data_IF_717765370040
#
_entry.id   IF_717765370040
#
_cell.length_a   1.000
_cell.length_b   1.000
_cell.length_c   1.000
_cell.angle_alpha   90.00
_cell.angle_beta   90.00
_cell.angle_gamma   90.00
#
_symmetry.space_group_name_H-M   'P 1'
#
loop_
_entity.id
_entity.type
_entity.pdbx_description
1 polymer ?
#
# COMPACT_ATOMS: atom_id res chain seq x y z
N UNK A 1 -9.85 13.66 -4.44
CA UNK A 1 -10.39 14.80 -4.40
C UNK A 1 -11.78 14.49 -3.78
N UNK A 2 -11.91 14.57 -2.53
CA UNK A 2 -12.97 14.15 -1.63
C UNK A 2 -14.13 15.04 -1.54
N UNK A 3 -15.65 14.55 -1.58
CA UNK A 3 -16.79 15.23 -1.97
C UNK A 3 -17.08 15.72 -0.16
N UNK A 4 -16.55 16.73 0.07
CA UNK A 4 -16.73 17.82 1.62
C UNK A 4 -18.29 17.66 2.08
N UNK A 5 -18.06 17.70 3.36
CA UNK A 5 -19.50 17.96 4.12
C UNK A 5 -20.18 19.32 3.91
N UNK A 6 -21.19 19.69 4.46
CA UNK A 6 -22.31 20.32 4.15
C UNK A 6 -22.29 21.33 5.11
N UNK A 7 -22.27 22.51 5.33
CA UNK A 7 -22.94 24.05 5.05
C UNK A 7 -23.81 24.28 4.47
N UNK A 8 -24.62 24.46 4.93
CA UNK A 8 -25.82 25.37 4.04
C UNK A 8 -25.30 26.92 3.62
N UNK A 9 -25.49 26.96 1.70
CA UNK A 9 -25.04 28.24 1.31
C UNK A 9 -25.29 29.52 1.87
N UNK A 10 -26.45 29.64 2.60
CA UNK A 10 -26.54 30.88 3.07
C UNK A 10 -25.91 31.59 4.32
N UNK A 11 -25.30 30.49 5.00
CA UNK A 11 -24.65 30.86 6.78
C UNK A 11 -22.99 31.53 6.45
N UNK A 12 -22.70 31.43 5.23
CA UNK A 12 -20.83 32.07 4.82
C UNK A 12 -21.03 32.83 3.73
N UNK A 13 -21.91 33.14 3.37
CA UNK A 13 -21.39 33.85 2.02
C UNK A 13 -20.82 33.52 0.97
N UNK A 14 -20.15 32.14 1.37
CA UNK A 14 -18.85 31.45 0.14
C UNK A 14 -19.87 30.73 -0.66
N UNK A 15 -19.49 30.94 -1.85
CA UNK A 15 -19.97 29.86 -2.97
C UNK A 15 -19.25 28.48 -3.16
N UNK A 16 -19.74 27.68 -3.12
CA UNK A 16 -19.63 26.20 -3.40
C UNK A 16 -18.67 26.13 -4.38
N UNK A 17 -17.44 25.48 -4.00
CA UNK A 17 -17.01 24.75 -5.50
C UNK A 17 -18.29 23.76 -6.18
N UNK A 18 -17.95 23.61 -7.68
CA UNK A 18 -18.76 23.03 -8.32
C UNK A 18 -19.02 21.47 -7.53
N UNK A 19 -19.44 20.52 -7.34
CA UNK A 19 -19.76 19.18 -7.09
C UNK A 19 -19.23 18.12 -8.44
N UNK A 20 -19.99 18.72 -9.59
CA UNK A 20 -19.77 17.97 -10.90
C UNK A 20 -18.26 18.41 -11.32
N UNK A 21 -17.61 17.37 -11.97
CA UNK A 21 -15.60 17.66 -12.35
C UNK A 21 -16.70 18.47 -13.47
N UNK A 22 -15.85 19.53 -13.91
CA UNK A 22 -15.98 20.02 -15.15
C UNK A 22 -15.63 19.12 -16.23
N UNK A 23 -16.32 19.65 -17.26
CA UNK A 23 -16.76 18.60 -18.47
C UNK A 23 -15.38 18.84 -19.41
N UNK A 24 -14.43 19.74 -18.81
CA UNK A 24 -13.17 19.89 -19.36
C UNK A 24 -11.41 19.38 -18.47
N UNK A 25 -11.37 19.38 -17.06
CA UNK A 25 -10.79 18.94 -16.47
C UNK A 25 -10.80 17.24 -15.98
N UNK A 26 -10.06 16.61 -17.02
CA UNK A 26 -9.47 15.16 -16.44
C UNK A 26 -8.20 14.81 -15.87
N UNK A 27 -8.13 13.79 -15.52
CA UNK A 27 -6.70 13.15 -14.56
C UNK A 27 -5.71 13.17 -15.87
N UNK A 28 -6.12 13.11 -17.35
CA UNK A 28 -5.08 13.23 -18.19
C UNK A 28 -4.71 14.64 -18.50
N UNK A 29 -5.68 15.59 -18.27
CA UNK A 29 -5.40 16.28 -19.28
C UNK A 29 -4.70 17.45 -17.87
N UNK A 30 -4.74 17.34 -16.35
CA UNK A 30 -3.63 17.43 -15.39
C UNK A 30 -2.37 16.96 -15.81
N UNK A 31 -2.33 15.25 -15.77
CA UNK A 31 -1.33 14.62 -15.98
C UNK A 31 -0.50 15.26 -17.21
N UNK A 32 -1.14 15.75 -18.20
CA UNK A 32 -0.02 16.70 -19.58
C UNK A 32 0.49 17.79 -19.08
N UNK A 33 0.02 18.76 -18.16
CA UNK A 33 0.16 20.00 -18.03
C UNK A 33 1.14 19.89 -16.82
N UNK A 34 1.84 18.49 -16.56
CA UNK A 34 3.25 17.88 -15.60
C UNK A 34 4.14 18.11 -16.19
N UNK A 35 5.81 18.57 -16.35
CA UNK A 35 6.77 18.74 -17.43
C UNK A 35 7.03 16.96 -16.98
N UNK A 36 7.58 16.54 -18.34
CA UNK A 36 8.17 15.37 -18.44
C UNK A 36 9.10 14.83 -17.35
N UNK A 37 10.30 15.27 -17.36
CA UNK A 37 11.10 15.05 -16.37
C UNK A 37 10.46 14.67 -15.22
N UNK A 38 9.37 15.41 -14.48
CA UNK A 38 8.85 14.69 -13.03
C UNK A 38 8.44 13.35 -13.15
N UNK A 39 8.03 13.06 -14.17
CA UNK A 39 8.02 11.60 -14.55
C UNK A 39 9.46 10.61 -14.30
N UNK A 40 10.25 11.32 -14.62
CA UNK A 40 11.25 10.53 -14.64
C UNK A 40 11.96 9.47 -12.69
N UNK A 41 12.18 9.03 -13.51
CA UNK A 41 12.41 8.04 -12.31
C UNK A 41 13.92 7.34 -12.36
N UNK A 42 14.88 7.58 -10.91
CA UNK A 42 16.04 7.11 -11.39
C UNK A 42 16.15 6.22 -10.20
N UNK A 43 16.46 5.27 -10.54
CA UNK A 43 16.97 3.87 -9.46
C UNK A 43 18.00 4.72 -8.78
N UNK A 44 19.17 4.97 -9.45
CA UNK A 44 19.91 5.28 -8.43
C UNK A 44 20.01 5.98 -7.17
N UNK A 45 19.32 7.23 -7.47
CA UNK A 45 18.77 8.68 -6.43
C UNK A 45 17.82 7.71 -5.79
N UNK A 46 16.94 7.00 -5.86
CA UNK A 46 16.12 6.18 -5.00
C UNK A 46 16.91 5.62 -3.98
N UNK A 47 17.77 4.41 -4.28
CA UNK A 47 18.82 3.68 -3.83
C UNK A 47 19.42 4.26 -2.87
N UNK A 48 20.10 5.22 -3.26
CA UNK A 48 21.30 6.27 -2.07
C UNK A 48 20.38 6.83 -1.15
N UNK A 49 19.01 7.20 -1.38
CA UNK A 49 18.44 7.89 0.09
C UNK A 49 18.20 6.68 0.26
N UNK A 50 17.86 5.57 -0.05
CA UNK A 50 17.25 4.18 1.08
C UNK A 50 18.48 3.54 1.81
N UNK A 51 19.55 3.96 0.89
CA UNK A 51 20.92 3.08 1.67
C UNK A 51 21.77 4.08 3.15
N UNK A 52 21.20 5.24 2.68
CA UNK A 52 21.41 6.85 3.89
C UNK A 52 20.52 5.93 4.42
N UNK A 53 18.92 5.74 4.66
CA UNK A 53 18.41 5.69 5.72
C UNK A 53 18.69 4.34 6.61
N UNK A 54 19.09 3.34 6.04
CA UNK A 54 19.45 1.87 6.57
C UNK A 54 20.87 2.30 6.94
N UNK A 55 22.20 3.14 6.61
CA UNK A 55 22.86 3.53 6.88
C UNK A 55 23.09 3.84 8.39
N UNK A 56 21.84 5.42 8.52
CA UNK A 56 21.94 5.78 9.39
C UNK A 56 21.28 4.93 10.43
N UNK A 57 20.36 3.95 10.33
CA UNK A 57 19.60 3.14 11.16
C UNK A 57 21.05 2.15 11.63
N UNK A 58 21.86 1.58 11.00
CA UNK A 58 22.85 1.02 11.53
C UNK A 58 23.78 1.74 12.07
N UNK A 59 24.06 2.77 11.90
CA UNK A 59 25.30 3.64 13.12
C UNK A 59 24.19 4.35 13.79
N UNK A 60 22.79 4.46 14.05
CA UNK A 60 22.12 4.76 15.44
C UNK A 60 22.06 3.39 16.41
N UNK A 61 21.82 2.08 16.04
CA UNK A 61 22.04 0.71 16.57
C UNK A 61 23.16 0.55 17.15
N UNK A 62 24.55 0.79 16.15
CA UNK A 62 26.12 0.92 17.03
C UNK A 62 26.35 1.49 18.14
N UNK A 63 25.40 3.19 17.84
CA UNK A 63 25.77 3.82 19.09
C UNK A 63 25.10 3.29 20.41
N UNK A 64 23.91 1.99 20.59
CA UNK A 64 23.63 2.20 21.47
C UNK A 64 24.63 0.85 22.34
N UNK A 65 25.29 0.65 21.30
CA UNK A 65 26.48 -0.55 22.29
C UNK A 65 27.35 0.08 23.60
N UNK A 66 27.09 1.29 23.45
CA UNK A 66 27.92 2.33 24.48
C UNK A 66 27.41 2.48 25.50
N UNK A 67 26.07 2.72 25.24
CA UNK A 67 25.03 3.37 26.37
C UNK A 67 25.11 2.37 27.91
N UNK A 68 25.07 1.26 27.94
CA UNK A 68 25.89 0.12 29.38
C UNK A 68 27.04 0.44 29.53
N UNK A 69 28.65 1.61 29.04
CA UNK A 69 29.11 2.02 29.46
C UNK A 69 29.32 1.87 30.82
N UNK A 70 30.21 1.39 31.88
CA UNK A 70 30.18 2.08 33.38
C UNK A 70 30.26 3.50 33.53
N UNK A 71 30.61 4.20 32.75
CA UNK A 71 31.02 5.60 33.07
C UNK A 71 29.82 6.62 32.85
N UNK A 72 28.23 6.23 32.55
CA UNK A 72 27.20 6.40 32.08
C UNK A 72 26.19 5.99 33.50
N UNK A 73 26.08 7.09 34.29
CA UNK A 73 24.99 6.75 35.05
C UNK A 73 23.53 6.29 34.44
N UNK A 74 22.72 5.34 35.26
CA UNK A 74 21.43 4.59 34.80
C UNK A 74 20.27 5.54 34.48
N UNK A 75 20.04 6.78 34.91
CA UNK A 75 19.36 7.72 34.92
C UNK A 75 19.80 8.60 33.22
N UNK A 76 21.01 8.55 33.04
CA UNK A 76 21.07 9.32 31.99
C UNK A 76 20.85 8.09 30.88
N UNK A 77 21.51 6.85 30.75
CA UNK A 77 21.25 6.01 29.80
C UNK A 77 19.85 5.83 29.77
N UNK A 78 19.09 5.45 30.77
CA UNK A 78 17.76 5.02 30.40
C UNK A 78 16.84 6.27 30.33
N UNK A 79 16.71 7.11 30.58
CA UNK A 79 16.07 8.43 31.02
C UNK A 79 15.97 9.60 29.86
N UNK A 80 17.78 9.56 29.05
CA UNK A 80 17.63 10.08 27.88
C UNK A 80 18.38 9.57 26.58
N UNK A 81 18.75 8.77 26.53
CA UNK A 81 20.15 7.85 25.67
C UNK A 81 18.58 7.07 24.74
N UNK A 82 18.09 6.24 25.67
CA UNK A 82 17.21 4.95 25.35
C UNK A 82 16.60 5.87 24.55
N UNK A 83 15.66 6.62 24.86
CA UNK A 83 14.22 7.30 24.83
C UNK A 83 14.84 8.19 23.38
N UNK A 84 15.95 8.83 23.14
CA UNK A 84 16.30 9.50 22.39
C UNK A 84 16.50 8.56 20.83
N UNK A 85 17.67 7.62 21.28
CA UNK A 85 17.42 6.33 19.95
C UNK A 85 16.05 6.05 19.24
N UNK A 86 15.03 5.43 20.75
CA UNK A 86 14.30 4.63 20.00
C UNK A 86 13.17 5.76 19.03
N UNK A 87 12.95 7.71 19.52
CA UNK A 87 11.85 8.71 18.47
C UNK A 87 13.52 8.77 17.73
N UNK A 88 14.79 8.75 17.31
CA UNK A 88 15.44 8.64 16.33
C UNK A 88 15.16 7.47 15.33
N UNK A 89 15.56 6.07 15.79
CA UNK A 89 15.53 5.07 15.52
C UNK A 89 14.66 4.80 14.51
N UNK A 90 13.02 5.31 15.11
CA UNK A 90 11.94 5.11 14.71
C UNK A 90 11.46 6.12 13.48
N UNK A 91 12.14 7.46 13.75
CA UNK A 91 11.70 8.53 12.68
C UNK A 91 12.92 8.00 11.74
N UNK A 92 13.54 6.68 11.15
CA UNK A 92 14.69 6.54 10.08
C UNK A 92 13.59 5.69 9.62
N UNK A 93 13.45 4.77 11.03
CA UNK A 93 12.74 3.74 10.09
C UNK A 93 11.59 4.18 9.10
N UNK A 94 10.66 5.34 9.67
CA UNK A 94 9.60 5.81 9.03
C UNK A 94 10.06 6.50 7.30
N UNK A 95 11.15 6.65 7.28
CA UNK A 95 11.66 6.96 6.18
C UNK A 95 11.64 5.97 5.30
N UNK A 96 12.55 4.75 5.82
CA UNK A 96 12.24 3.46 4.97
C UNK A 96 11.08 3.00 4.70
N UNK A 97 9.67 3.10 5.30
CA UNK A 97 8.85 2.72 5.23
C UNK A 97 8.06 3.50 4.49
N UNK A 98 8.18 4.73 3.66
CA UNK A 98 7.32 5.59 3.34
C UNK A 98 8.43 5.11 1.66
N UNK A 99 9.52 4.81 1.75
CA UNK A 99 10.53 4.78 0.52
C UNK A 99 9.76 3.79 -0.18
N UNK A 100 9.89 2.14 0.73
CA UNK A 100 8.87 1.24 0.40
C UNK A 100 7.87 1.04 0.21
N UNK A 101 6.98 2.00 0.92
CA UNK A 101 5.59 2.42 0.37
C UNK A 101 5.43 3.46 -1.04
N UNK A 102 6.53 4.02 -1.61
CA UNK A 102 6.83 4.34 -3.15
C UNK A 102 7.14 3.00 -3.76
N UNK A 103 7.69 2.85 -3.86
CA UNK A 103 7.85 1.17 -4.21
C UNK A 103 6.12 0.15 -4.93
N UNK A 104 5.51 0.56 -4.07
CA UNK A 104 3.70 0.07 -4.11
C UNK A 104 3.19 0.50 -5.03
N UNK A 105 3.58 2.07 -5.20
CA UNK A 105 3.23 3.16 -6.34
C UNK A 105 3.78 3.42 -7.65
N UNK A 106 5.31 2.25 -7.72
CA UNK A 106 6.04 2.11 -8.54
C UNK A 106 6.66 3.03 -8.81
N UNK A 107 7.00 3.85 -8.12
CA UNK A 107 7.91 5.66 -8.03
C UNK A 107 9.20 5.37 -7.88
N UNK A 108 9.97 4.17 -7.24
CA UNK A 108 11.27 4.02 -6.42
C UNK A 108 11.87 3.96 -7.97
N UNK A 109 11.61 3.09 -8.57
CA UNK A 109 12.31 2.66 -10.15
C UNK A 109 11.17 2.61 -11.68
N UNK A 110 12.13 2.81 -12.58
CA UNK A 110 11.56 2.56 -13.95
C UNK A 110 11.29 1.01 -14.31
N UNK A 111 11.58 0.06 -13.29
CA UNK A 111 11.12 -1.23 -13.24
C UNK A 111 10.65 -1.67 -12.37
N UNK A 112 9.24 -2.41 -12.36
CA UNK A 112 7.93 -2.55 -11.50
C UNK A 112 9.10 -4.16 -10.90
N UNK A 113 9.79 -5.12 -11.37
CA UNK A 113 10.80 -5.74 -10.64
C UNK A 113 11.47 -5.44 -9.27
N UNK A 114 11.83 -4.09 -9.95
CA UNK A 114 13.05 -3.56 -8.61
C UNK A 114 12.08 -2.89 -7.81
N UNK A 115 11.42 -2.06 -8.07
CA UNK A 115 10.26 -1.78 -6.85
C UNK A 115 9.65 -3.02 -6.27
N UNK A 116 8.89 -3.76 -6.35
CA UNK A 116 8.07 -5.13 -5.96
C UNK A 116 9.40 -5.85 -5.08
N UNK A 117 10.46 -5.90 -5.62
CA UNK A 117 11.25 -6.59 -4.34
C UNK A 117 11.99 -5.65 -3.58
N UNK A 118 12.42 -4.09 -3.49
CA UNK A 118 12.38 -3.76 -2.26
C UNK A 118 11.57 -3.07 -2.08
N UNK A 119 10.13 -3.10 -2.52
CA UNK A 119 9.38 -2.87 -0.91
C UNK A 119 9.01 -4.34 -0.59
N UNK A 120 9.09 -5.31 -1.04
CA UNK A 120 8.52 -6.55 -0.58
C UNK A 120 9.70 -6.85 0.71
N UNK A 121 11.33 -6.36 0.62
CA UNK A 121 12.09 -6.88 1.34
C UNK A 121 11.75 -6.09 2.42
N UNK A 122 11.33 -4.74 2.58
CA UNK A 122 11.58 -3.70 3.37
C UNK A 122 10.27 -3.43 4.15
N UNK A 123 9.11 -3.75 3.29
CA UNK A 123 7.70 -3.50 4.10
C UNK A 123 7.85 -5.11 4.86
N UNK A 124 8.18 -6.19 4.28
CA UNK A 124 8.38 -7.68 5.35
C UNK A 124 8.87 -7.40 6.87
N UNK A 125 10.48 -6.67 6.58
CA UNK A 125 11.04 -6.05 7.88
C UNK A 125 10.16 -5.24 8.96
N UNK A 126 9.44 -4.16 7.93
CA UNK A 126 8.48 -3.45 8.75
C UNK A 126 7.23 -4.20 8.96
N UNK A 127 7.11 -5.59 9.28
CA UNK A 127 5.65 -6.02 9.44
C UNK A 127 4.35 -5.56 8.93
N UNK A 128 4.70 -4.87 7.24
CA UNK A 128 3.44 -4.55 6.69
C UNK A 128 3.76 -5.63 5.54
N UNK A 129 2.49 -5.91 5.24
CA UNK A 129 2.44 -7.28 4.27
C UNK A 129 2.51 -6.75 2.29
N UNK A 130 3.50 -6.47 2.31
CA UNK A 130 3.82 -5.76 0.73
C UNK A 130 2.35 -5.44 -0.17
N UNK A 131 2.43 -7.06 -0.57
CA UNK A 131 1.83 -6.75 -1.71
C UNK A 131 -0.09 -6.94 -1.92
N UNK A 132 -0.65 -7.26 -0.37
CA UNK A 132 -1.87 -7.42 0.33
C UNK A 132 -2.36 -6.32 0.78
N UNK A 133 -1.20 -5.35 0.89
CA UNK A 133 -1.08 -3.60 1.31
C UNK A 133 -0.92 -2.72 -0.05
N UNK A 134 -0.09 -2.88 -0.88
CA UNK A 134 -0.52 -2.22 -1.80
C UNK A 134 -1.46 -2.55 -2.48
N UNK A 135 -2.46 -3.30 -2.78
CA UNK A 135 -3.99 -3.62 -3.25
C UNK A 135 -4.95 -2.65 -3.03
N UNK A 136 -4.92 -2.23 -1.70
CA UNK A 136 -5.77 -1.94 -0.27
C UNK A 136 -5.99 -0.40 -0.62
N UNK A 137 -4.33 0.01 -0.54
CA UNK A 137 -3.67 1.06 -0.56
C UNK A 137 -3.65 1.98 -1.95
N UNK A 138 -3.67 1.23 -3.01
CA UNK A 138 -3.58 1.82 -4.25
C UNK A 138 -5.24 2.22 -4.39
N UNK A 139 -6.21 1.64 -4.28
CA UNK A 139 -7.80 2.08 -3.59
C UNK A 139 -7.71 3.10 -3.12
N UNK A 140 -7.46 3.01 -1.55
CA UNK A 140 -7.18 4.51 -0.84
C UNK A 140 -6.94 5.26 -1.68
N UNK A 141 -6.01 5.34 -2.21
CA UNK A 141 -4.96 6.52 -2.65
C UNK A 141 -6.23 6.96 -4.48
N UNK A 142 -6.25 5.97 -4.90
CA UNK A 142 -7.81 7.00 -6.16
C UNK A 142 -8.97 6.88 -5.31
N UNK A 143 -9.09 6.77 -4.31
CA UNK A 143 -10.51 7.14 -4.05
C UNK A 143 -10.60 8.01 -2.72
N UNK A 144 -9.36 8.40 -2.48
CA UNK A 144 -9.07 9.64 -1.16
C UNK A 144 -10.11 10.51 -0.96
N UNK A 145 -10.56 10.90 0.30
CA UNK A 145 -11.63 11.51 0.63
C UNK A 145 -13.48 10.96 0.01
N UNK A 146 -13.25 9.93 -0.74
CA UNK A 146 -14.66 9.46 -1.20
C UNK A 146 -15.13 8.17 0.19
N UNK A 147 -15.90 9.16 0.98
CA UNK A 147 -16.89 8.36 1.94
C UNK A 147 -17.07 6.83 1.69
N UNK A 148 -17.13 6.54 0.10
CA UNK A 148 -18.46 5.14 -0.23
C UNK A 148 -17.03 4.74 -0.88
N UNK A 149 -16.14 4.93 -1.19
CA UNK A 149 -15.11 4.39 -1.71
C UNK A 149 -13.50 4.14 -0.97
N UNK A 150 -13.04 4.79 -0.37
CA UNK A 150 -11.80 5.20 0.74
C UNK A 150 -11.78 3.63 1.68
N UNK A 151 -10.59 3.31 1.64
CA UNK A 151 -10.39 2.08 2.40
C UNK A 151 -9.90 2.39 3.60
N UNK A 152 -9.45 3.81 3.91
CA UNK A 152 -8.77 3.93 5.32
C UNK A 152 -8.95 4.34 5.95
N UNK A 153 -9.47 5.83 5.44
CA UNK A 153 -9.83 7.07 5.98
C UNK A 153 -10.89 7.51 6.11
N UNK A 154 -12.14 6.62 6.58
CA UNK A 154 -13.45 6.82 5.80
C UNK A 154 -14.18 7.66 7.24
N UNK A 155 -14.41 8.84 6.65
CA UNK A 155 -15.41 9.83 7.99
C UNK A 155 -16.33 9.23 8.19
N UNK A 156 -16.68 9.36 9.35
CA UNK A 156 -18.22 8.76 10.07
C UNK A 156 -19.07 9.90 8.92
N UNK A 157 -20.32 9.25 9.01
CA UNK A 157 -21.88 9.94 8.35
C UNK A 157 -22.20 11.41 9.54
N UNK A 158 -22.71 11.93 9.37
CA UNK A 158 -22.84 13.04 10.21
C UNK A 158 -24.21 12.89 11.04
N UNK A 159 -24.89 11.65 10.61
CA UNK A 159 -26.38 11.03 11.17
C UNK A 159 -25.39 10.19 12.17
N UNK A 160 -24.00 9.40 12.22
CA UNK A 160 -23.32 8.69 13.19
C UNK A 160 -22.77 9.52 14.17
N UNK A 161 -22.82 11.24 14.34
CA UNK A 161 -22.01 11.84 14.93
C UNK A 161 -22.67 12.78 15.63
N UNK A 162 -23.24 11.76 17.31
CA UNK A 162 -24.34 12.51 18.00
C UNK A 162 -23.94 13.82 18.47
N UNK A 163 -24.94 14.33 18.53
CA UNK A 163 -25.35 16.28 18.58
C UNK A 163 -24.72 16.59 20.00
N UNK A 164 -24.61 15.50 21.00
CA UNK A 164 -24.09 15.80 23.05
C UNK A 164 -22.83 15.61 22.72
N UNK A 165 -21.96 16.32 23.36
CA UNK A 165 -20.52 16.58 23.98
C UNK A 165 -20.22 15.18 24.08
N UNK A 166 -19.40 14.92 23.25
CA UNK A 166 -18.56 13.33 22.89
C UNK A 166 -17.89 13.76 23.83
N UNK A 167 -17.39 12.55 24.83
CA UNK A 167 -16.26 12.59 25.69
C UNK A 167 -15.09 12.14 25.09
N UNK A 168 -15.45 11.32 23.76
CA UNK A 168 -13.83 11.12 22.65
C UNK A 168 -13.52 12.25 23.04
N UNK A 169 -13.80 13.55 22.88
CA UNK A 169 -12.97 14.76 22.36
C UNK A 169 -12.18 15.11 23.63
N UNK A 170 -12.71 15.01 24.98
CA UNK A 170 -11.67 15.19 25.86
C UNK A 170 -10.56 14.88 25.82
N UNK A 171 -9.56 16.25 26.26
CA UNK A 171 -8.06 15.75 26.02
C UNK A 171 -7.57 14.65 26.73
N UNK A 172 -7.43 14.22 27.92
CA UNK A 172 -6.93 13.03 28.24
C UNK A 172 -7.38 11.86 27.75
N UNK A 173 -9.17 11.58 27.10
CA UNK A 173 -9.08 10.59 26.40
C UNK A 173 -8.94 10.76 24.70
N UNK A 174 -8.32 11.83 24.38
CA UNK A 174 -7.72 11.62 22.73
C UNK A 174 -6.27 10.94 23.02
N UNK A 175 -5.68 11.71 24.26
CA UNK A 175 -4.46 11.14 24.15
C UNK A 175 -4.25 9.66 24.85
N UNK A 176 -5.06 9.06 25.43
CA UNK A 176 -5.40 7.70 25.56
C UNK A 176 -5.67 6.81 24.18
N UNK A 177 -6.72 7.41 23.21
CA UNK A 177 -7.25 7.10 21.81
C UNK A 177 -6.39 6.98 21.00
N UNK A 178 -4.77 8.00 21.21
CA UNK A 178 -4.06 8.50 20.01
C UNK A 178 -2.86 7.50 20.59
N UNK A 179 -2.38 7.20 22.02
CA UNK A 179 -1.47 6.45 22.20
C UNK A 179 -2.05 5.12 21.43
N UNK A 180 -3.14 4.18 21.84
CA UNK A 180 -3.89 3.07 21.05
C UNK A 180 -3.72 2.87 19.33
N UNK A 181 -4.00 4.09 18.87
CA UNK A 181 -3.73 4.46 17.38
C UNK A 181 -2.17 4.33 17.20
N UNK A 182 -1.46 4.88 17.38
CA UNK A 182 0.16 4.83 17.27
C UNK A 182 0.58 3.69 17.97
N UNK A 183 -0.06 3.16 18.88
CA UNK A 183 0.89 1.37 19.40
C UNK A 183 -0.21 0.51 18.40
N UNK A 184 -1.21 0.14 18.89
CA UNK A 184 -1.87 -0.54 18.10
C UNK A 184 -3.23 -0.47 17.10
N UNK A 185 -2.91 0.58 16.13
CA UNK A 185 -4.11 0.97 15.10
C UNK A 185 -3.40 0.46 14.10
N UNK A 186 -1.95 0.51 13.77
CA UNK A 186 -1.37 -0.90 12.61
C UNK A 186 -1.55 -2.01 12.03
N UNK A 187 -1.28 -2.65 13.81
CA UNK A 187 -1.78 -4.44 13.32
C UNK A 187 -2.97 -4.50 13.68
N UNK A 188 -4.27 -3.63 14.16
CA UNK A 188 -5.71 -4.16 13.92
C UNK A 188 -6.44 -3.83 12.55
N UNK A 189 -5.95 -2.71 12.09
CA UNK A 189 -5.60 -2.56 10.31
C UNK A 189 -5.73 -3.67 9.65
N UNK A 190 -4.46 -3.98 9.85
CA UNK A 190 -4.13 -5.03 9.02
C UNK A 190 -4.65 -6.60 9.48
N UNK A 191 -5.08 -6.89 10.76
CA UNK A 191 -5.76 -8.22 10.83
C UNK A 191 -7.15 -8.17 10.85
N UNK A 192 -7.55 -6.99 11.17
CA UNK A 192 -8.75 -6.80 11.62
C UNK A 192 -9.68 -5.77 10.51
N UNK A 193 -9.14 -5.15 10.00
CA UNK A 193 -9.71 -3.96 9.32
C UNK A 193 -10.60 -2.44 10.36
N UNK A 194 -9.64 -2.15 11.45
CA UNK A 194 -10.37 -1.35 12.49
C UNK A 194 -10.82 0.32 11.76
N UNK A 195 -9.85 0.15 11.15
CA UNK A 195 -10.60 1.56 10.44
C UNK A 195 -10.54 1.70 9.09
N UNK A 196 -11.00 0.61 8.71
CA UNK A 196 -11.25 0.60 6.74
C UNK A 196 -12.71 0.81 7.01
N UNK A 197 -12.83 1.06 5.84
CA UNK A 197 -14.36 0.59 5.43
C UNK A 197 -15.14 -0.34 5.61
N UNK A 198 -16.39 -0.74 6.15
CA UNK A 198 -17.23 -1.82 6.07
C UNK A 198 -17.59 -2.58 4.89
N UNK A 199 -17.36 -3.63 5.23
CA UNK A 199 -17.16 -5.23 4.34
C UNK A 199 -18.20 -6.23 4.69
N UNK A 200 -18.60 -6.86 3.99
CA UNK A 200 -19.69 -8.00 4.38
C UNK A 200 -19.77 -8.96 5.05
N UNK A 201 -17.78 -9.58 4.95
CA UNK A 201 -17.48 -10.62 5.95
C UNK A 201 -15.96 -9.91 6.57
N UNK A 202 -15.15 -10.96 7.45
CA UNK A 202 -13.92 -10.29 8.06
C UNK A 202 -13.17 -10.03 7.03
N UNK A 203 -12.17 -8.89 7.44
CA UNK A 203 -11.39 -8.42 6.43
C UNK A 203 -10.08 -8.35 7.41
N UNK A 204 -8.73 -9.05 6.79
CA UNK A 204 -7.63 -9.46 6.65
C UNK A 204 -7.02 -8.97 5.56
N UNK A 205 -5.95 -8.11 5.72
CA UNK A 205 -4.63 -7.88 4.79
C UNK A 205 -4.24 -9.76 4.63
N UNK A 206 -3.61 -10.83 6.03
CA UNK A 206 -2.90 -11.81 5.34
C UNK A 206 -4.22 -12.89 4.91
N UNK A 207 -5.78 -12.42 4.98
CA UNK A 207 -6.33 -13.66 4.11
C UNK A 207 -6.41 -13.32 2.53
N UNK A 208 -5.69 -14.39 1.68
CA UNK A 208 -6.03 -14.18 -0.16
C UNK A 208 -7.74 -14.36 -0.51
N UNK A 209 -8.18 -14.30 0.82
CA UNK A 209 -9.54 -14.44 -0.26
C UNK A 209 -10.33 -13.22 0.50
N UNK A 210 -9.80 -12.10 1.38
CA UNK A 210 -10.36 -10.96 2.17
C UNK A 210 -11.09 -10.23 1.00
N UNK A 211 -12.14 -9.65 1.49
CA UNK A 211 -13.48 -8.85 1.00
C UNK A 211 -12.99 -7.70 0.32
N UNK A 212 -11.83 -7.45 1.04
CA UNK A 212 -10.76 -6.25 0.37
C UNK A 212 -10.29 -6.38 -0.90
N UNK A 213 -9.51 -7.99 -1.34
CA UNK A 213 -9.31 -8.24 -2.50
C UNK A 213 -10.58 -8.64 -3.60
N UNK A 214 -10.64 -7.95 -4.62
CA UNK A 214 -11.51 -8.27 -6.06
C UNK A 214 -10.69 -9.85 -6.76
N UNK A 215 -11.45 -10.26 -7.16
CA UNK A 215 -11.42 -11.76 -7.85
C UNK A 215 -9.85 -11.43 -8.92
N UNK A 216 -9.69 -10.26 -9.79
CA UNK A 216 -8.95 -10.25 -10.30
C UNK A 216 -7.08 -9.49 -9.74
N UNK A 217 -7.44 -9.16 -8.04
CA UNK A 217 -6.20 -9.21 -7.59
C UNK A 217 -6.15 -9.99 -6.84
N UNK A 218 -6.72 -10.97 -6.66
CA UNK A 218 -6.69 -12.38 -5.75
C UNK A 218 -5.75 -13.45 -7.24
N UNK A 219 -6.21 -13.45 -8.28
CA UNK A 219 -5.51 -14.02 -9.97
C UNK A 219 -4.09 -13.86 -9.98
N UNK A 220 -3.92 -12.30 -10.29
CA UNK A 220 -2.87 -11.72 -10.18
C UNK A 220 -1.47 -12.01 -9.19
N UNK A 221 -2.35 -12.61 -7.69
CA UNK A 221 -0.85 -12.84 -6.94
C UNK A 221 -1.21 -14.53 -6.70
N UNK A 222 -2.00 -15.13 -7.33
CA UNK A 222 -1.67 -16.53 -7.43
C UNK A 222 -1.07 -16.85 -8.39
N UNK A 223 -1.39 -16.47 -9.73
CA UNK A 223 -0.69 -16.29 -11.02
C UNK A 223 1.23 -16.23 -10.78
N UNK A 224 1.01 -14.92 -9.85
CA UNK A 224 3.11 -14.38 -9.40
C UNK A 224 3.63 -15.54 -8.05
N UNK A 225 2.64 -16.17 -7.44
CA UNK A 225 3.12 -17.54 -6.72
C UNK A 225 2.92 -18.66 -7.47
N UNK A 226 2.69 -18.68 -8.66
CA UNK A 226 3.09 -20.24 -8.91
C UNK A 226 3.46 -20.28 -10.16
N UNK A 227 4.16 -18.64 -10.70
CA UNK A 227 4.69 -18.62 -12.07
C UNK A 227 6.61 -19.31 -11.68
N UNK A 228 7.35 -19.01 -10.54
CA UNK A 228 8.46 -19.61 -9.96
C UNK A 228 7.97 -21.30 -10.13
N UNK A 229 7.22 -21.51 -9.16
CA UNK A 229 7.26 -22.90 -9.44
C UNK A 229 6.70 -23.56 -10.92
N UNK A 230 6.09 -23.02 -11.32
CA UNK A 230 5.54 -23.51 -13.30
C UNK A 230 6.84 -23.33 -13.92
N UNK A 231 8.03 -22.34 -13.51
CA UNK A 231 9.49 -22.10 -14.23
C UNK A 231 8.92 -22.17 -15.98
N UNK A 232 9.82 -22.87 -16.28
CA UNK A 232 9.79 -22.96 -17.74
C UNK A 232 8.18 -23.46 -18.27
N UNK A 233 7.52 -24.48 -17.66
CA UNK A 233 5.36 -24.50 -17.86
C UNK A 233 5.08 -23.28 -18.03
N UNK A 234 5.46 -22.10 -17.38
CA UNK A 234 4.62 -21.05 -17.50
C UNK A 234 4.67 -20.17 -18.52
N UNK A 235 3.61 -20.63 -19.37
CA UNK A 235 3.23 -19.54 -20.54
C UNK A 235 2.50 -18.46 -20.19
N UNK A 236 2.80 -17.94 -20.86
CA UNK A 236 1.44 -16.18 -20.38
C UNK A 236 1.44 -15.92 -22.30
N UNK A 237 -0.02 -15.44 -22.51
CA UNK A 237 -0.32 -14.92 -24.13
C UNK A 237 -0.81 -13.56 -23.65
N UNK A 238 0.15 -12.65 -24.52
CA UNK A 238 -0.21 -10.81 -24.39
C UNK A 238 -1.68 -10.26 -25.26
N UNK A 239 -2.19 -11.36 -25.40
CA UNK A 239 -3.03 -10.90 -26.96
C UNK A 239 -4.59 -10.85 -25.75
N UNK A 240 -5.63 -10.51 -26.56
CA UNK A 240 -6.70 -9.52 -26.02
C UNK A 240 -7.29 -11.50 -25.84
N UNK A 241 -8.18 -11.15 -24.88
CA UNK A 241 -8.55 -12.52 -24.37
C UNK A 241 -9.57 -13.08 -25.26
N UNK A 242 -10.50 -12.35 -26.07
CA UNK A 242 -11.62 -12.88 -27.44
C UNK A 242 -10.77 -12.62 -28.73
N UNK A 243 -9.22 -12.72 -28.94
CA UNK A 243 -8.80 -12.45 -30.16
C UNK A 243 -7.25 -14.21 -29.76
N UNK A 244 -7.36 -14.17 -28.65
CA UNK A 244 -6.44 -15.21 -28.13
C UNK A 244 -7.39 -16.85 -28.37
N UNK A 245 -9.09 -16.74 -28.05
CA UNK A 245 -9.91 -17.45 -27.84
C UNK A 245 -10.05 -17.76 -29.40
N UNK A 246 -10.65 -16.71 -30.03
CA UNK A 246 -10.34 -16.84 -31.44
C UNK A 246 -9.63 -17.52 -32.35
N UNK A 247 -8.46 -17.86 -32.19
CA UNK A 247 -7.07 -17.57 -33.11
C UNK A 247 -6.73 -19.33 -32.10
N UNK A 248 -7.27 -19.89 -31.02
CA UNK A 248 -7.40 -20.96 -30.36
C UNK A 248 -7.85 -21.62 -31.41
N UNK A 249 -9.14 -21.18 -30.83
CA UNK A 249 -10.38 -21.73 -31.97
C UNK A 249 -10.13 -22.22 -33.23
N UNK A 250 -9.50 -21.21 -34.07
CA UNK A 250 -9.48 -21.80 -35.05
C UNK A 250 -8.23 -22.33 -35.69
N UNK A 251 -7.55 -22.32 -34.94
CA UNK A 251 -5.44 -23.03 -35.44
C UNK A 251 -5.38 -24.07 -34.13
N UNK A 252 -6.16 -24.46 -33.02
CA UNK A 252 -5.38 -25.79 -32.06
C UNK A 252 -6.65 -26.81 -33.01
N UNK A 253 -5.92 -27.51 -34.34
CA UNK A 253 -6.76 -28.37 -35.16
C UNK A 253 -6.75 -29.55 -34.64
N UNK A 254 -5.68 -30.42 -34.28
CA UNK A 254 -5.78 -31.87 -33.48
C UNK A 254 -4.62 -31.66 -32.70
N UNK A 255 -5.21 -32.78 -31.59
CA UNK A 255 -3.83 -32.77 -30.28
C UNK A 255 -2.91 -34.07 -30.85
N UNK A 256 -1.25 -33.58 -30.74
CA UNK A 256 -0.44 -34.93 -30.96
C UNK A 256 0.60 -35.46 -30.08
N UNK A 257 1.06 -36.30 -29.84
CA UNK A 257 1.95 -36.46 -28.04
C UNK A 257 3.29 -35.84 -28.74
N UNK A 258 3.79 -35.28 -27.61
CA UNK A 258 5.14 -34.34 -27.46
C UNK A 258 6.08 -35.62 -27.83
N UNK A 259 6.38 -36.56 -27.20
CA UNK A 259 7.25 -37.71 -27.28
C UNK A 259 6.58 -38.97 -27.62
N UNK A 260 6.76 -39.59 -28.56
CA UNK A 260 6.32 -40.80 -28.97
C UNK A 260 6.27 -41.82 -27.45
N UNK A 261 4.87 -41.70 -27.16
CA UNK A 261 4.56 -43.19 -26.25
C UNK A 261 4.46 -42.32 -24.50
N UNK A 262 3.95 -41.39 -24.44
CA UNK A 262 3.94 -40.61 -23.10
C UNK A 262 3.18 -39.49 -23.12
N UNK A 263 1.69 -40.05 -22.50
CA UNK A 263 0.65 -39.88 -22.76
C UNK A 263 0.14 -38.28 -22.41
N UNK A 264 1.03 -37.37 -22.30
CA UNK A 264 1.07 -35.91 -22.73
C UNK A 264 0.32 -35.87 -23.98
N UNK A 265 -0.64 -34.86 -24.71
CA UNK A 265 -1.11 -34.47 -26.06
C UNK A 265 -0.97 -32.74 -25.78
N UNK A 266 -0.42 -32.78 -26.94
CA UNK A 266 -0.29 -31.29 -27.49
C UNK A 266 -1.16 -30.64 -28.58
N UNK A 267 -1.82 -29.58 -28.74
CA UNK A 267 -2.22 -28.77 -29.63
C UNK A 267 -1.22 -28.42 -30.61
N UNK A 268 -1.64 -29.17 -31.92
CA UNK A 268 -0.36 -28.94 -33.17
C UNK A 268 -1.60 -28.15 -34.40
N UNK A 269 -0.64 -27.03 -35.32
CA UNK A 269 -1.32 -26.54 -36.04
C UNK A 269 -1.52 -27.29 -37.25
#
# INVERSE_FOLDING_TARGET
MGKGGYADPKVIGRNRVPATPPDKFSVGVLRKAIPAHCFERSTYKSASYLATDVAIMAALYYATTWFSHPSIPNWLAYGLLWPAYWFWQGAVGTGVWVISHECGHQAFSPSQAVNDSVGFVFHTLLLVPYYSWKHSHRRHHSNTGNVAKDEVFVPKHREEEDHDFNWTQLAPVRMVQLFITLTMGWPLYLISNVSGRPYDRYACHFDPYSPIYSKRERLEEATRALKPILGPYYKRDDRNVFRALWQDWCTCSYVAPDVKGEGVMWYRK
#
